data_IF_460731849342
#
_entry.id   IF_460731849342
#
_cell.length_a   1.000
_cell.length_b   1.000
_cell.length_c   1.000
_cell.angle_alpha   90.00
_cell.angle_beta   90.00
_cell.angle_gamma   90.00
#
_symmetry.space_group_name_H-M   'P 1'
#
loop_
_entity.id
_entity.type
_entity.pdbx_description
1 polymer ?
#
# COMPACT_ATOMS: atom_id res chain seq x y z
N UNK A 1 0.13 -4.82 -7.73
CA UNK A 1 -1.27 -5.16 -8.58
C UNK A 1 -2.10 -6.09 -7.88
N UNK A 2 -3.03 -5.49 -7.41
CA UNK A 2 -4.77 -5.69 -7.90
C UNK A 2 -5.10 -6.99 -7.32
N UNK A 3 -6.30 -7.14 -7.06
CA UNK A 3 -7.38 -8.30 -7.17
C UNK A 3 -8.36 -8.62 -8.15
N UNK A 4 -9.38 -9.24 -8.14
CA UNK A 4 -10.00 -9.85 -9.19
C UNK A 4 -11.33 -10.87 -8.57
N UNK A 5 -12.64 -11.00 -8.88
CA UNK A 5 -13.83 -12.16 -9.05
C UNK A 5 -14.02 -12.32 -10.43
N UNK A 6 -14.79 -13.08 -10.29
CA UNK A 6 -14.86 -13.58 -12.28
C UNK A 6 -16.05 -12.94 -12.71
N UNK A 7 -15.93 -12.40 -13.90
CA UNK A 7 -16.65 -11.57 -14.75
C UNK A 7 -15.75 -10.68 -15.58
N UNK A 8 -14.57 -10.66 -15.64
CA UNK A 8 -13.79 -10.37 -16.38
C UNK A 8 -13.39 -9.69 -17.09
N UNK A 9 -12.85 -8.37 -16.63
CA UNK A 9 -11.02 -8.11 -17.57
C UNK A 9 -10.87 -6.49 -17.95
N UNK A 10 -11.00 -5.91 -16.90
CA UNK A 10 -10.30 -4.56 -17.13
C UNK A 10 -9.63 -4.06 -15.85
N UNK A 11 -8.48 -3.73 -15.75
CA UNK A 11 -7.71 -2.76 -15.15
C UNK A 11 -8.02 -1.84 -15.21
N UNK A 12 -8.35 -0.53 -14.14
CA UNK A 12 -8.25 0.87 -13.76
C UNK A 12 -7.26 1.23 -13.21
N UNK A 13 -7.54 2.38 -13.42
CA UNK A 13 -6.10 3.23 -13.22
C UNK A 13 -6.92 3.99 -11.73
N UNK A 14 -6.40 3.80 -10.47
CA UNK A 14 -6.68 4.95 -9.35
C UNK A 14 -6.09 5.36 -8.74
N UNK A 15 -5.83 6.47 -7.84
CA UNK A 15 -5.18 6.90 -7.29
C UNK A 15 -3.80 6.71 -7.08
N UNK A 16 -2.82 7.29 -7.39
CA UNK A 16 -1.09 6.87 -7.23
C UNK A 16 -0.92 6.85 -6.02
N UNK A 17 -0.06 5.86 -5.45
CA UNK A 17 0.63 5.87 -4.33
C UNK A 17 1.56 7.29 -4.52
N UNK A 18 0.99 7.92 -3.03
CA UNK A 18 1.77 9.29 -2.91
C UNK A 18 3.86 8.76 -2.69
N UNK A 19 3.94 7.89 -2.57
CA UNK A 19 5.34 7.59 -2.24
C UNK A 19 6.05 6.56 -2.99
N UNK A 20 6.60 6.75 -3.62
CA UNK A 20 7.17 6.00 -4.82
C UNK A 20 7.84 4.75 -3.76
N UNK A 21 7.91 3.45 -4.38
CA UNK A 21 8.58 2.18 -3.15
C UNK A 21 8.76 0.90 -4.39
N UNK A 22 9.75 0.30 -4.29
CA UNK A 22 8.99 -1.24 -4.29
C UNK A 22 9.51 -2.29 -3.12
N UNK A 23 9.32 -3.38 -2.92
CA UNK A 23 9.76 -4.07 -1.84
C UNK A 23 8.46 -4.02 -0.57
N UNK A 24 7.54 -3.73 -0.59
CA UNK A 24 6.26 -3.06 0.18
C UNK A 24 5.64 -4.51 0.57
N UNK A 25 5.14 -3.96 2.00
CA UNK A 25 4.39 -5.17 1.93
C UNK A 25 2.81 -4.04 1.87
N UNK A 26 1.60 -5.05 1.48
CA UNK A 26 0.47 -4.98 1.27
C UNK A 26 -0.67 -5.32 2.62
N UNK A 27 -1.81 -4.76 3.39
CA UNK A 27 -2.65 -5.60 3.65
C UNK A 27 -4.22 -4.65 3.06
N UNK A 28 -5.18 -5.32 3.19
CA UNK A 28 -6.33 -5.14 3.87
C UNK A 28 -7.20 -5.48 5.00
N UNK A 29 -7.61 -3.89 5.59
CA UNK A 29 -7.99 -3.98 6.77
C UNK A 29 -9.13 -2.74 6.84
N UNK A 30 -10.17 -3.42 8.15
CA UNK A 30 -11.29 -1.81 8.04
C UNK A 30 -11.85 -1.49 7.40
N UNK A 31 -11.74 -2.55 6.02
CA UNK A 31 -12.39 -1.89 4.53
C UNK A 31 -11.05 -1.22 3.60
N UNK A 32 -10.15 -0.71 4.28
CA UNK A 32 -9.08 0.13 4.17
C UNK A 32 -7.87 -1.15 3.27
N UNK A 33 -6.94 -0.26 2.34
CA UNK A 33 -5.37 -0.94 1.79
C UNK A 33 -4.54 0.25 2.30
N UNK A 34 -3.53 -0.67 2.85
CA UNK A 34 -2.63 -0.14 3.60
C UNK A 34 -0.92 -0.54 2.96
N UNK A 35 -0.36 0.51 2.86
CA UNK A 35 0.97 -0.17 2.11
C UNK A 35 1.79 0.48 3.32
N UNK A 36 3.16 -0.61 3.42
CA UNK A 36 3.73 -0.56 4.76
C UNK A 36 5.07 -1.06 3.94
N UNK A 37 6.30 0.17 4.87
CA UNK A 37 7.85 0.06 4.63
C UNK A 37 8.15 -0.12 3.02
N UNK A 38 9.13 -0.55 2.71
CA UNK A 38 9.38 -0.50 0.76
C UNK A 38 11.03 0.33 0.67
N UNK A 39 11.45 -0.19 -0.45
CA UNK A 39 12.73 0.78 -0.80
C UNK A 39 11.91 1.81 -1.59
N UNK A 40 12.60 3.02 -1.40
CA UNK A 40 12.58 4.67 -2.24
C UNK A 40 13.57 5.05 -2.00
N UNK A 41 14.00 5.35 -3.39
CA UNK A 41 15.25 6.15 -3.63
C UNK A 41 16.50 5.70 -2.70
N UNK A 42 17.02 4.19 -3.04
CA UNK A 42 17.85 3.76 -2.08
C UNK A 42 17.88 3.56 -0.41
N UNK A 43 16.71 3.86 -0.11
CA UNK A 43 16.85 3.74 1.32
C UNK A 43 15.23 3.03 1.58
N UNK A 44 14.93 2.46 3.03
CA UNK A 44 13.99 1.61 3.63
C UNK A 44 12.56 2.96 3.93
N UNK A 45 11.71 3.11 3.32
CA UNK A 45 10.76 3.77 3.43
C UNK A 45 10.03 3.81 4.77
N UNK A 46 9.64 4.65 5.37
CA UNK A 46 9.14 4.69 6.60
C UNK A 46 7.71 5.34 6.43
N UNK A 47 7.17 5.76 5.55
CA UNK A 47 5.30 6.36 5.06
C UNK A 47 4.49 5.00 5.21
N UNK A 48 3.88 4.66 6.32
CA UNK A 48 2.21 4.51 5.83
C UNK A 48 1.55 4.69 5.57
N UNK A 49 0.76 4.45 4.60
CA UNK A 49 -0.04 5.22 3.51
C UNK A 49 -1.44 3.95 3.87
N UNK A 50 -2.52 5.00 3.96
CA UNK A 50 -3.98 4.05 3.74
C UNK A 50 -4.29 4.31 2.48
N UNK A 51 -5.11 3.82 1.84
CA UNK A 51 -5.83 3.68 0.12
C UNK A 51 -7.30 3.82 0.95
N UNK A 52 -7.75 4.82 0.56
CA UNK A 52 -9.89 4.67 0.72
C UNK A 52 -10.44 3.97 -0.64
N UNK A 53 -11.21 3.00 -0.41
CA UNK A 53 -11.93 2.91 -2.26
C UNK A 53 -13.05 3.46 -2.13
N UNK A 54 -13.39 4.27 -0.85
CA UNK A 54 -14.71 4.99 -1.14
C UNK A 54 -14.79 6.37 -1.77
N UNK A 55 -13.49 6.79 -1.38
CA UNK A 55 -13.12 8.47 -1.86
C UNK A 55 -11.88 8.29 -3.15
N UNK A 56 -11.53 6.83 -3.48
CA UNK A 56 -9.98 6.69 -4.30
C UNK A 56 -8.77 7.64 -3.63
N UNK A 57 -8.66 7.87 -2.97
CA UNK A 57 -7.24 8.73 -2.62
C UNK A 57 -6.52 8.04 -1.01
N UNK A 58 -5.40 8.56 -1.12
CA UNK A 58 -4.15 8.15 0.09
C UNK A 58 -4.16 8.89 1.18
N UNK A 59 -3.59 8.66 2.71
CA UNK A 59 -3.50 9.35 3.35
C UNK A 59 -2.16 8.84 4.08
N UNK A 60 -1.34 9.24 4.64
CA UNK A 60 0.26 8.97 5.12
C UNK A 60 -0.84 9.25 6.95
N UNK A 61 -0.74 7.90 7.24
CA UNK A 61 -1.81 7.53 8.83
C UNK A 61 -0.88 7.23 9.54
N UNK A 62 0.63 6.95 9.89
CA UNK A 62 1.83 7.20 10.31
C UNK A 62 3.16 6.51 9.80
N UNK A 63 3.92 6.79 10.26
CA UNK A 63 5.70 6.36 10.16
C UNK A 63 5.72 5.32 10.93
N UNK A 64 7.14 3.95 10.45
CA UNK A 64 7.47 3.29 11.15
C UNK A 64 8.72 3.49 12.25
N UNK A 65 8.76 3.35 13.25
CA UNK A 65 10.03 3.39 13.96
C UNK A 65 11.49 3.33 13.43
N UNK A 66 11.29 2.31 12.06
CA UNK A 66 12.62 2.17 11.71
C UNK A 66 12.28 1.59 10.18
N UNK A 67 13.36 1.39 9.22
CA UNK A 67 12.98 1.07 7.81
C UNK A 67 13.32 -0.52 7.74
N UNK A 68 11.86 -1.01 6.64
CA UNK A 68 11.53 -2.09 6.77
C UNK A 68 11.74 -2.40 4.92
N UNK A 69 12.08 -3.29 4.34
CA UNK A 69 11.97 -3.91 2.57
C UNK A 69 11.98 -4.97 2.94
N UNK A 70 11.09 -6.21 1.58
CA UNK A 70 10.79 -7.51 1.65
C UNK A 70 10.16 -7.56 3.05
N UNK A 71 9.28 -7.52 4.00
CA UNK A 71 8.94 -7.70 5.26
C UNK A 71 7.64 -8.27 4.93
N UNK A 72 6.96 -9.27 5.15
CA UNK A 72 5.76 -10.16 5.20
C UNK A 72 4.99 -9.53 6.14
N UNK A 73 3.83 -9.11 5.73
CA UNK A 73 2.75 -8.21 6.46
C UNK A 73 1.25 -9.25 6.95
N UNK A 74 0.41 -9.15 7.75
CA UNK A 74 -0.44 -10.01 8.30
C UNK A 74 -1.21 -9.29 9.27
N UNK A 75 -2.74 -9.06 9.36
CA UNK A 75 -3.76 -8.48 9.73
C UNK A 75 -4.34 -9.62 10.81
N UNK A 76 -4.67 -9.89 12.17
CA UNK A 76 -5.64 -10.51 13.22
C UNK A 76 -6.64 -10.10 12.53
#
# INVERSE_FOLDING_TARGET
AVLFPPGIGSWETLAPLPTPRTENSVVALDGFIYVVGGLGDGRAELAVERYDPATDTWATVTSLPGGVDHAGLVTV
#
